data_IF_627238257596
#
_entry.id   IF_627238257596
#
_cell.length_a   1.000
_cell.length_b   1.000
_cell.length_c   1.000
_cell.angle_alpha   90.00
_cell.angle_beta   90.00
_cell.angle_gamma   90.00
#
_symmetry.space_group_name_H-M   'P 1'
#
loop_
_entity.id
_entity.type
_entity.pdbx_description
1 polymer ?
#
# COMPACT_ATOMS: atom_id res chain seq x y z
N UNK A 1 -6.96 4.48 -17.08
CA UNK A 1 -6.27 5.97 -16.94
C UNK A 1 -6.32 6.16 -15.23
N UNK A 2 -5.22 6.35 -14.66
CA UNK A 2 -5.12 6.23 -13.00
C UNK A 2 -5.29 7.76 -12.78
N UNK A 3 -5.33 7.76 -11.82
CA UNK A 3 -5.45 9.18 -10.83
C UNK A 3 -3.89 10.08 -10.69
N UNK A 4 -3.14 9.76 -10.12
CA UNK A 4 -1.62 9.83 -10.18
C UNK A 4 -0.76 10.03 -11.37
N UNK A 5 -1.17 8.86 -12.09
CA UNK A 5 -0.26 8.05 -13.22
C UNK A 5 -0.98 8.34 -14.94
N UNK A 6 -0.76 8.47 -15.63
CA UNK A 6 -1.25 7.52 -17.22
C UNK A 6 -0.65 6.31 -17.21
N UNK A 7 -1.68 5.39 -17.02
CA UNK A 7 -1.23 3.86 -17.66
C UNK A 7 -2.01 3.82 -19.24
N UNK A 8 -0.87 2.76 -19.48
CA UNK A 8 -1.63 2.10 -21.04
C UNK A 8 -1.26 0.78 -21.28
N UNK A 9 -2.19 0.01 -21.77
CA UNK A 9 -1.92 -1.00 -22.40
C UNK A 9 -1.74 -0.89 -23.59
N UNK A 10 -0.19 -1.55 -23.85
CA UNK A 10 0.40 -1.57 -24.86
C UNK A 10 0.57 -3.32 -25.75
N UNK A 11 -0.28 -3.43 -26.84
CA UNK A 11 -0.19 -4.52 -27.45
C UNK A 11 0.87 -5.24 -28.48
N UNK A 12 1.64 -5.58 -28.41
CA UNK A 12 2.75 -5.92 -29.52
C UNK A 12 2.79 -6.50 -30.17
N UNK A 13 3.33 -6.41 -31.70
CA UNK A 13 3.28 -6.76 -32.75
C UNK A 13 5.02 -7.37 -33.33
N UNK A 14 5.86 -8.17 -32.79
CA UNK A 14 7.14 -8.46 -32.49
C UNK A 14 8.11 -8.42 -34.17
N UNK A 15 8.52 -7.53 -34.51
CA UNK A 15 9.06 -8.11 -35.61
C UNK A 15 10.50 -8.67 -35.00
N UNK A 16 10.88 -9.97 -36.12
CA UNK A 16 12.50 -10.13 -35.40
C UNK A 16 12.71 -10.63 -34.69
N UNK A 17 11.90 -10.75 -34.06
CA UNK A 17 12.09 -12.41 -32.37
C UNK A 17 12.63 -13.51 -33.11
N UNK A 18 13.27 -13.72 -32.16
CA UNK A 18 13.65 -15.38 -32.27
C UNK A 18 12.73 -16.19 -32.28
N UNK A 19 12.55 -17.48 -32.60
CA UNK A 19 11.13 -18.37 -31.89
C UNK A 19 11.52 -18.75 -30.67
N UNK A 20 12.87 -18.66 -29.87
CA UNK A 20 13.17 -19.04 -29.01
C UNK A 20 12.76 -17.84 -27.99
N UNK A 21 12.21 -17.04 -28.43
CA UNK A 21 12.28 -15.68 -27.24
C UNK A 21 11.13 -15.70 -27.09
N UNK A 22 10.61 -15.69 -25.52
CA UNK A 22 9.51 -15.51 -24.89
C UNK A 22 9.24 -14.02 -24.60
N UNK A 23 8.61 -13.01 -26.11
CA UNK A 23 8.73 -11.84 -25.77
C UNK A 23 6.37 -11.58 -25.34
N UNK A 24 6.18 -10.42 -24.03
CA UNK A 24 5.36 -10.64 -23.82
C UNK A 24 4.11 -9.97 -24.85
N UNK A 25 3.01 -10.08 -25.40
CA UNK A 25 1.78 -9.94 -26.29
C UNK A 25 1.23 -8.79 -26.12
N UNK A 26 1.52 -8.58 -24.10
CA UNK A 26 0.98 -7.32 -23.91
C UNK A 26 1.67 -6.94 -22.92
N UNK A 27 1.80 -5.66 -22.28
CA UNK A 27 2.05 -5.26 -20.85
C UNK A 27 1.90 -3.70 -20.69
N UNK A 28 1.36 -3.39 -19.22
CA UNK A 28 1.23 -1.84 -18.72
C UNK A 28 2.64 -1.39 -18.76
N UNK A 29 2.48 0.17 -19.52
CA UNK A 29 3.38 0.79 -19.14
C UNK A 29 2.67 2.27 -18.23
N UNK A 30 3.12 2.54 -17.06
CA UNK A 30 2.77 3.41 -16.18
C UNK A 30 3.76 4.59 -16.16
N UNK A 31 3.09 5.94 -16.25
CA UNK A 31 4.38 7.05 -16.40
C UNK A 31 3.67 7.93 -15.18
N UNK A 32 4.07 8.49 -14.16
CA UNK A 32 3.86 9.21 -12.87
C UNK A 32 2.93 10.55 -13.87
N UNK A 33 2.39 10.96 -13.31
CA UNK A 33 1.38 12.22 -13.88
C UNK A 33 0.63 13.00 -13.29
N UNK A 34 0.58 14.12 -12.60
CA UNK A 34 -0.34 15.07 -11.84
C UNK A 34 -1.82 15.26 -12.80
N UNK A 35 -1.32 15.13 -14.46
CA UNK A 35 -2.27 15.94 -14.90
C UNK A 35 -3.62 15.17 -15.14
N UNK A 36 -4.46 13.76 -14.81
CA UNK A 36 -5.47 12.97 -14.59
C UNK A 36 -6.14 13.68 -13.47
N UNK A 37 -5.06 14.21 -12.59
CA UNK A 37 -5.95 14.07 -10.95
C UNK A 37 -6.08 16.32 -11.08
N UNK A 38 -5.39 16.60 -12.08
CA UNK A 38 -5.58 18.05 -12.13
C UNK A 38 -6.61 18.77 -12.90
N UNK A 39 -6.66 17.51 -13.45
CA UNK A 39 -8.35 17.52 -15.10
C UNK A 39 -9.71 17.37 -14.16
N UNK A 40 -9.34 16.29 -12.98
CA UNK A 40 -10.72 15.61 -12.27
C UNK A 40 -10.68 17.33 -11.28
N UNK A 41 -10.19 17.60 -10.60
CA UNK A 41 -10.38 18.64 -9.67
C UNK A 41 -10.58 20.12 -10.67
N UNK A 42 -10.08 20.66 -11.70
CA UNK A 42 -10.70 21.62 -12.31
C UNK A 42 -12.16 21.14 -13.38
N UNK A 43 -12.46 19.71 -13.51
CA UNK A 43 -13.59 20.09 -13.50
C UNK A 43 -14.74 19.88 -12.41
N UNK A 44 -14.24 19.97 -11.11
CA UNK A 44 -14.66 19.88 -10.12
C UNK A 44 -15.23 21.54 -9.94
N UNK A 45 -16.80 21.50 -9.47
CA UNK A 45 -17.26 22.99 -9.00
C UNK A 45 -16.52 23.92 -8.24
N UNK A 46 -16.39 25.40 -8.43
CA UNK A 46 -16.04 25.50 -7.46
C UNK A 46 -16.64 25.44 -5.65
N UNK A 47 -15.22 25.25 -4.94
CA UNK A 47 -15.73 24.61 -3.41
C UNK A 47 -16.40 22.87 -3.15
N UNK A 48 -15.98 22.66 -4.52
CA UNK A 48 -16.07 21.11 -4.64
C UNK A 48 -14.63 20.63 -4.82
N UNK A 49 -13.81 21.66 -5.36
CA UNK A 49 -12.49 21.19 -5.50
C UNK A 49 -11.85 20.41 -4.45
N UNK A 50 -11.20 19.03 -4.91
CA UNK A 50 -10.52 17.88 -3.55
C UNK A 50 -9.19 18.82 -3.43
N UNK A 51 -8.27 19.98 -4.58
CA UNK A 51 -7.56 20.65 -3.98
C UNK A 51 -7.80 22.25 -4.68
N UNK A 52 -7.93 23.01 -3.59
CA UNK A 52 -7.27 24.53 -4.06
C UNK A 52 -5.52 25.21 -3.97
N UNK A 53 -5.39 24.48 -5.66
CA UNK A 53 -3.57 24.29 -5.78
C UNK A 53 -3.37 25.44 -6.44
N UNK A 54 -2.75 26.26 -6.66
CA UNK A 54 -1.56 26.94 -6.86
C UNK A 54 -0.93 26.07 -8.36
N UNK A 55 0.02 26.62 -9.06
CA UNK A 55 0.87 25.82 -9.66
C UNK A 55 1.88 25.36 -9.02
N UNK A 56 2.38 25.73 -7.83
CA UNK A 56 3.28 25.87 -6.48
C UNK A 56 3.15 24.28 -6.46
N UNK A 57 1.85 24.04 -5.99
CA UNK A 57 1.13 22.89 -5.25
C UNK A 57 0.94 21.52 -6.43
N UNK A 58 1.10 22.13 -7.89
CA UNK A 58 0.79 21.14 -8.65
C UNK A 58 1.75 20.45 -9.18
N UNK A 59 3.20 21.59 -8.80
CA UNK A 59 4.75 20.96 -9.49
C UNK A 59 5.20 20.43 -7.71
N UNK A 60 4.81 20.64 -6.94
CA UNK A 60 5.25 20.18 -5.72
C UNK A 60 4.54 18.41 -5.99
N UNK A 61 3.49 18.28 -6.22
CA UNK A 61 2.85 17.45 -6.16
C UNK A 61 3.51 16.49 -7.35
N UNK A 62 3.87 16.81 -8.15
CA UNK A 62 4.26 15.90 -9.85
C UNK A 62 5.76 16.01 -9.25
N UNK A 63 6.33 16.44 -8.25
CA UNK A 63 7.82 16.38 -7.57
C UNK A 63 7.81 14.93 -6.50
N UNK A 64 6.65 14.77 -5.97
CA UNK A 64 6.00 13.58 -5.23
C UNK A 64 6.06 12.53 -5.70
N UNK A 65 5.20 12.83 -6.53
CA UNK A 65 4.51 11.54 -8.08
C UNK A 65 5.96 11.04 -8.55
N UNK A 66 7.25 11.62 -8.49
CA UNK A 66 8.50 11.27 -9.44
C UNK A 66 9.35 10.28 -8.18
N UNK A 67 8.99 11.15 -7.04
CA UNK A 67 9.94 10.26 -5.54
C UNK A 67 9.00 8.62 -5.68
N UNK A 68 8.13 8.88 -5.46
CA UNK A 68 7.09 7.13 -5.37
C UNK A 68 7.05 6.32 -6.57
N UNK A 69 7.14 7.00 -7.74
CA UNK A 69 7.82 6.21 -9.17
C UNK A 69 9.12 5.56 -8.77
N UNK A 70 10.43 6.28 -8.23
CA UNK A 70 11.26 5.71 -8.15
C UNK A 70 11.44 4.43 -7.36
N UNK A 71 10.29 5.02 -5.91
CA UNK A 71 10.58 4.02 -5.13
C UNK A 71 9.65 2.40 -5.61
N UNK A 72 8.63 2.76 -6.82
CA UNK A 72 8.17 1.54 -6.73
C UNK A 72 9.34 0.82 -7.66
N UNK A 73 9.69 1.28 -8.68
CA UNK A 73 10.83 1.05 -9.84
C UNK A 73 11.77 0.01 -8.62
N UNK A 74 12.45 0.53 -7.83
CA UNK A 74 13.37 0.06 -6.88
C UNK A 74 12.84 -1.34 -6.13
N UNK A 75 11.30 -1.40 -5.88
CA UNK A 75 10.42 -2.30 -5.16
C UNK A 75 10.63 -3.57 -6.24
N UNK A 76 10.48 -3.78 -7.64
CA UNK A 76 10.48 -4.42 -8.49
C UNK A 76 12.19 -4.60 -8.81
N UNK A 77 13.15 -3.89 -8.54
CA UNK A 77 14.45 -4.13 -8.93
C UNK A 77 14.78 -5.15 -7.72
N UNK A 78 14.44 -5.14 -6.46
CA UNK A 78 14.45 -5.66 -5.15
C UNK A 78 13.88 -6.97 -5.18
N UNK A 79 12.75 -7.20 -5.78
CA UNK A 79 11.55 -8.46 -5.67
C UNK A 79 12.31 -9.22 -7.31
N UNK A 80 12.78 -8.67 -8.24
CA UNK A 80 13.84 -9.65 -9.31
C UNK A 80 14.44 -10.54 -9.31
N UNK A 81 14.61 -11.16 -7.80
CA UNK A 81 15.38 -12.29 -7.44
C UNK A 81 15.08 -13.19 -6.93
N UNK A 82 13.79 -13.13 -6.64
CA UNK A 82 12.45 -13.82 -5.67
C UNK A 82 11.42 -14.65 -6.48
N UNK A 83 11.45 -15.49 -6.99
CA UNK A 83 10.02 -16.53 -7.64
C UNK A 83 8.94 -16.77 -7.05
N UNK A 84 7.93 -16.75 -7.53
CA UNK A 84 6.13 -17.23 -7.36
C UNK A 84 5.98 -16.14 -6.75
N UNK A 85 6.23 -14.74 -6.63
CA UNK A 85 5.72 -13.71 -5.94
C UNK A 85 4.27 -13.44 -6.40
N UNK A 86 3.38 -13.08 -5.73
CA UNK A 86 1.97 -12.56 -6.25
C UNK A 86 1.96 -11.19 -6.41
N UNK A 87 3.52 -10.54 -7.09
CA UNK A 87 3.89 -9.49 -8.00
C UNK A 87 3.48 -9.31 -9.42
N UNK A 88 3.23 -8.40 -9.87
CA UNK A 88 3.43 -8.37 -12.19
C UNK A 88 5.35 -8.38 -12.52
N UNK A 89 5.61 -9.55 -13.16
CA UNK A 89 7.29 -9.06 -13.53
C UNK A 89 7.21 -7.96 -13.98
N UNK A 90 8.44 -6.78 -13.37
CA UNK A 90 8.52 -5.42 -14.15
C UNK A 90 9.42 -5.93 -15.28
N UNK A 91 9.30 -5.78 -16.74
CA UNK A 91 9.94 -6.09 -18.24
C UNK A 91 10.99 -4.87 -17.99
N UNK A 92 11.29 -3.52 -17.32
CA UNK A 92 11.62 -2.35 -17.71
C UNK A 92 11.27 -1.37 -16.86
N UNK A 93 11.92 -0.59 -16.26
CA UNK A 93 11.50 0.73 -15.43
C UNK A 93 13.25 1.98 -15.81
N UNK A 94 12.60 2.90 -15.87
CA UNK A 94 13.20 4.19 -15.72
C UNK A 94 13.24 4.90 -14.32
N UNK A 95 14.11 5.01 -13.50
CA UNK A 95 13.71 5.66 -12.21
C UNK A 95 14.18 7.33 -12.85
N UNK A 96 13.68 8.64 -12.48
CA UNK A 96 13.91 9.85 -12.57
C UNK A 96 15.27 10.14 -12.53
N UNK A 97 16.17 10.31 -13.45
CA UNK A 97 17.66 10.69 -12.74
C UNK A 97 17.71 12.60 -12.31
N UNK A 98 18.81 12.40 -11.56
CA UNK A 98 18.82 14.09 -10.94
C UNK A 98 19.15 14.73 -12.80
N UNK A 99 19.63 14.70 -13.68
CA UNK A 99 19.73 15.15 -14.99
C UNK A 99 18.31 15.23 -16.09
N UNK A 100 17.70 14.30 -16.03
CA UNK A 100 16.29 13.53 -16.67
C UNK A 100 15.50 13.64 -15.85
N UNK A 101 14.18 14.64 -15.93
CA UNK A 101 13.39 14.84 -14.83
C UNK A 101 11.86 14.41 -15.71
N UNK A 102 12.25 14.07 -17.13
CA UNK A 102 11.06 13.79 -18.10
C UNK A 102 10.68 11.99 -18.40
N UNK A 103 11.75 11.55 -18.01
CA UNK A 103 11.87 10.13 -18.69
C UNK A 103 10.97 8.90 -17.41
N UNK A 104 10.49 9.28 -16.57
CA UNK A 104 10.21 8.21 -15.22
C UNK A 104 9.00 7.56 -15.87
N UNK A 105 9.27 6.03 -16.71
CA UNK A 105 8.53 4.79 -16.44
C UNK A 105 8.96 3.74 -16.25
N UNK A 106 7.72 2.92 -15.93
CA UNK A 106 8.03 1.59 -15.52
C UNK A 106 6.48 0.40 -16.45
N UNK A 107 7.54 -0.49 -17.11
CA UNK A 107 6.80 -1.49 -18.37
C UNK A 107 6.48 -2.77 -17.28
N UNK A 108 5.36 -2.99 -16.54
CA UNK A 108 4.87 -4.06 -15.62
C UNK A 108 4.02 -5.18 -17.02
N UNK A 109 3.91 -6.43 -16.33
CA UNK A 109 2.85 -7.57 -16.67
C UNK A 109 1.91 -7.05 -16.74
N UNK A 110 1.24 -7.79 -17.84
CA UNK A 110 -0.26 -6.98 -17.87
C UNK A 110 -0.85 -8.38 -17.63
N UNK A 111 -1.45 -8.24 -16.24
CA UNK A 111 -1.84 -9.81 -15.71
C UNK A 111 -3.53 -10.32 -15.78
N UNK A 112 -3.20 -11.37 -16.95
CA UNK A 112 -4.62 -11.78 -17.70
C UNK A 112 -5.45 -12.21 -16.76
N UNK A 113 -6.96 -12.10 -17.25
CA UNK A 113 -7.94 -12.35 -17.24
C UNK A 113 -8.15 -12.13 -15.39
N UNK A 114 -7.42 -11.07 -14.97
CA UNK A 114 -7.76 -10.52 -13.56
C UNK A 114 -8.68 -9.08 -13.67
N UNK A 115 -9.33 -8.45 -12.75
CA UNK A 115 -9.84 -7.50 -11.93
C UNK A 115 -9.33 -6.91 -10.48
N UNK A 116 -9.59 -5.34 -10.62
CA UNK A 116 -9.26 -4.87 -9.17
C UNK A 116 -10.39 -5.67 -8.31
N UNK A 117 -9.83 -5.70 -7.01
CA UNK A 117 -11.13 -5.65 -5.95
C UNK A 117 -11.40 -4.74 -5.56
N UNK A 118 -12.65 -4.40 -6.10
CA UNK A 118 -13.35 -3.00 -5.93
C UNK A 118 -13.95 -2.23 -4.91
N UNK A 119 -13.26 -1.42 -4.20
CA UNK A 119 -13.61 -1.15 -2.98
C UNK A 119 -15.43 -0.75 -2.94
N UNK A 120 -16.15 -0.89 -3.27
CA UNK A 120 -17.82 -0.71 -3.40
C UNK A 120 -18.31 -2.16 -3.09
N UNK A 121 -17.50 -3.03 -3.18
CA UNK A 121 -17.85 -4.51 -3.47
C UNK A 121 -17.01 -5.01 -2.13
N UNK A 122 -18.70 -6.04 -1.69
CA UNK A 122 -18.02 -6.70 -0.22
C UNK A 122 -16.85 -7.58 -1.12
N UNK A 123 -15.75 -7.97 -0.32
CA UNK A 123 -14.91 -9.15 -0.44
C UNK A 123 -15.33 -10.33 0.61
N UNK A 124 -14.93 -11.20 0.47
CA UNK A 124 -14.96 -12.07 1.42
C UNK A 124 -13.40 -12.51 1.95
N UNK A 125 -13.76 -12.72 3.43
CA UNK A 125 -12.38 -13.13 4.85
C UNK A 125 -11.37 -14.32 3.54
N UNK A 126 -11.85 -15.01 2.76
CA UNK A 126 -10.94 -15.86 1.78
C UNK A 126 -10.53 -15.42 1.58
N UNK A 127 -10.83 -13.94 0.66
CA UNK A 127 -10.13 -13.22 -0.36
C UNK A 127 -8.95 -12.72 0.49
N UNK A 128 -8.99 -11.89 1.54
CA UNK A 128 -8.17 -11.38 2.13
C UNK A 128 -6.87 -12.42 2.93
N UNK A 129 -7.57 -13.50 3.11
CA UNK A 129 -6.56 -14.95 3.62
C UNK A 129 -5.47 -15.00 2.43
N UNK A 130 -6.07 -15.08 1.10
CA UNK A 130 -4.83 -15.18 0.11
C UNK A 130 -4.02 -13.67 0.07
N UNK A 131 -4.20 -13.11 0.34
CA UNK A 131 -3.52 -11.88 0.34
C UNK A 131 -2.85 -11.77 1.42
N UNK A 132 -3.18 -12.18 2.87
CA UNK A 132 -2.20 -12.29 3.87
C UNK A 132 -1.41 -13.54 3.29
N UNK A 133 -1.54 -14.75 3.16
CA UNK A 133 -0.37 -15.74 2.66
C UNK A 133 0.66 -15.08 1.74
N UNK A 134 -0.09 -14.22 0.78
CA UNK A 134 0.95 -13.84 -0.04
C UNK A 134 2.01 -12.78 0.54
N UNK A 135 1.54 -11.99 1.46
CA UNK A 135 1.94 -10.64 2.36
C UNK A 135 3.50 -11.42 3.23
N UNK A 136 2.85 -12.91 3.93
CA UNK A 136 4.19 -13.48 4.66
C UNK A 136 5.21 -13.92 3.51
N UNK A 137 4.66 -14.35 2.41
CA UNK A 137 5.76 -14.92 1.72
C UNK A 137 6.85 -13.44 0.58
N UNK A 138 6.06 -12.31 0.72
CA UNK A 138 7.22 -11.51 -0.10
C UNK A 138 7.75 -10.83 1.49
N UNK A 139 6.99 -10.83 2.51
CA UNK A 139 7.73 -10.54 3.69
C UNK A 139 9.26 -11.11 4.27
N UNK A 140 8.72 -12.76 4.14
CA UNK A 140 9.83 -13.72 3.89
C UNK A 140 11.17 -13.02 2.93
N UNK A 141 10.66 -13.01 1.66
CA UNK A 141 12.00 -12.95 0.34
C UNK A 141 12.35 -11.25 0.85
N UNK A 142 11.96 -10.51 1.66
CA UNK A 142 12.45 -9.04 2.35
C UNK A 142 13.36 -9.52 3.25
N UNK A 143 13.15 -10.34 4.33
CA UNK A 143 14.14 -10.79 4.98
C UNK A 143 15.51 -11.60 4.64
N UNK A 144 15.59 -12.25 3.35
CA UNK A 144 16.84 -13.24 2.94
C UNK A 144 17.59 -12.30 2.08
N UNK A 145 17.38 -10.53 1.81
CA UNK A 145 18.49 -9.78 0.72
C UNK A 145 17.67 -8.76 1.58
N UNK A 146 19.18 -7.70 2.07
CA UNK A 146 19.08 -6.75 2.73
C UNK A 146 18.44 -5.61 1.67
N UNK A 147 17.26 -4.99 1.75
CA UNK A 147 17.01 -3.71 1.10
C UNK A 147 18.17 -2.46 0.91
N UNK A 148 18.74 -2.43 0.32
CA UNK A 148 20.04 -1.23 0.31
C UNK A 148 19.47 0.10 -0.43
N UNK A 149 18.74 0.19 -1.34
CA UNK A 149 18.11 1.18 -2.09
C UNK A 149 17.52 2.47 -1.52
N UNK A 150 18.28 3.01 -1.91
CA UNK A 150 18.01 4.71 -0.71
C UNK A 150 16.22 4.82 -1.08
N UNK A 151 16.05 4.64 -1.84
CA UNK A 151 14.26 4.87 -2.46
C UNK A 151 13.40 4.43 -1.12
N UNK A 152 13.84 3.22 -0.63
CA UNK A 152 13.09 1.65 0.12
C UNK A 152 13.39 2.51 1.71
N UNK A 153 14.63 3.18 2.14
CA UNK A 153 14.78 4.00 3.50
C UNK A 153 14.46 4.73 4.07
N UNK A 154 13.24 5.40 2.88
CA UNK A 154 12.66 6.59 3.19
C UNK A 154 11.56 6.81 4.16
N UNK A 155 11.19 7.75 4.74
CA UNK A 155 9.79 7.39 5.61
C UNK A 155 8.79 8.36 4.82
N UNK A 156 8.14 7.44 4.66
CA UNK A 156 6.74 8.06 3.80
C UNK A 156 5.85 8.77 4.56
N UNK A 157 5.89 8.35 6.18
CA UNK A 157 4.78 9.12 6.94
C UNK A 157 5.06 10.41 7.31
N UNK A 158 6.63 10.99 7.32
CA UNK A 158 7.29 11.81 8.08
C UNK A 158 7.34 12.80 6.87
N UNK A 159 7.39 12.25 5.64
CA UNK A 159 6.92 13.54 4.00
C UNK A 159 5.72 13.52 4.15
N UNK A 160 5.19 12.96 4.67
CA UNK A 160 3.60 13.43 4.44
C UNK A 160 3.29 14.32 5.71
N UNK A 161 3.69 13.95 6.53
CA UNK A 161 3.55 14.89 7.87
C UNK A 161 4.16 16.17 7.53
N UNK A 162 5.20 16.59 6.52
CA UNK A 162 5.71 17.38 5.96
C UNK A 162 5.01 18.72 5.25
N UNK A 163 4.00 17.75 4.20
CA UNK A 163 3.28 18.38 3.77
C UNK A 163 2.10 19.07 4.34
N UNK A 164 1.34 18.02 4.81
CA UNK A 164 0.24 18.13 5.20
C UNK A 164 -0.07 19.06 6.74
N UNK A 165 -0.71 20.40 7.07
CA UNK A 165 -0.87 21.01 8.28
C UNK A 165 -1.36 20.14 9.31
N UNK A 166 -1.59 20.24 10.43
CA UNK A 166 -2.60 19.66 11.32
C UNK A 166 -3.81 19.95 11.43
N UNK A 167 -4.46 21.41 11.18
CA UNK A 167 -5.64 21.89 10.32
C UNK A 167 -6.07 21.21 9.49
N UNK A 168 -5.51 21.29 7.92
CA UNK A 168 -5.98 20.35 6.99
C UNK A 168 -6.15 18.95 7.36
N UNK A 169 -5.14 18.13 8.00
CA UNK A 169 -5.40 17.21 9.02
C UNK A 169 -6.73 16.34 9.19
N UNK A 170 -7.02 17.31 10.27
CA UNK A 170 -8.05 17.61 11.18
C UNK A 170 -9.35 17.75 10.08
N UNK A 171 -9.21 19.09 8.84
CA UNK A 171 -9.88 19.12 8.49
C UNK A 171 -11.04 18.14 7.36
N UNK A 172 -9.69 16.98 6.91
CA UNK A 172 -10.06 16.03 6.07
C UNK A 172 -11.40 15.21 6.55
N UNK A 173 -11.56 14.86 7.62
CA UNK A 173 -12.55 14.31 8.83
C UNK A 173 -14.05 14.61 8.67
N UNK A 174 -13.86 16.24 8.58
CA UNK A 174 -15.18 16.89 8.28
C UNK A 174 -15.98 16.22 7.51
N UNK A 175 -15.69 16.07 5.93
CA UNK A 175 -16.39 15.88 4.22
C UNK A 175 -17.36 14.47 5.15
N UNK A 176 -16.66 13.52 6.41
CA UNK A 176 -17.97 12.35 6.70
C UNK A 176 -19.44 13.19 7.32
N UNK A 177 -19.42 14.01 8.02
CA UNK A 177 -20.28 14.50 8.00
C UNK A 177 -21.41 15.33 7.17
N UNK A 178 -20.96 15.35 5.79
CA UNK A 178 -21.19 15.83 4.74
C UNK A 178 -21.85 14.51 4.13
N UNK A 179 -21.14 13.30 4.19
CA UNK A 179 -21.56 12.26 3.41
C UNK A 179 -23.08 11.99 4.13
N UNK A 180 -22.52 11.74 5.43
CA UNK A 180 -23.55 11.10 6.48
C UNK A 180 -24.24 11.91 7.77
N UNK A 181 -25.02 12.79 7.37
CA UNK A 181 -25.80 13.49 8.18
C UNK A 181 -26.38 12.88 9.47
N UNK A 182 -26.41 11.58 9.77
CA UNK A 182 -27.08 10.99 10.69
C UNK A 182 -26.96 11.43 12.00
N UNK A 183 -27.50 11.30 13.13
CA UNK A 183 -27.02 11.59 14.53
C UNK A 183 -25.48 10.77 15.29
N UNK A 184 -26.08 9.31 14.69
CA UNK A 184 -24.84 8.15 15.11
C UNK A 184 -23.45 8.92 14.54
N UNK A 185 -23.70 9.51 13.25
CA UNK A 185 -22.28 9.52 12.80
C UNK A 185 -21.73 10.90 13.24
N UNK A 186 -22.53 11.88 13.34
CA UNK A 186 -22.49 13.37 14.01
C UNK A 186 -21.43 13.01 15.17
N UNK A 187 -21.90 11.97 16.31
CA UNK A 187 -21.68 11.89 17.75
C UNK A 187 -19.88 10.68 17.56
N UNK A 188 -19.95 9.68 16.55
CA UNK A 188 -18.71 9.35 16.41
C UNK A 188 -17.75 10.30 15.62
N UNK A 189 -18.08 11.15 14.70
CA UNK A 189 -17.43 12.56 13.80
C UNK A 189 -16.61 13.42 15.65
N UNK A 190 -17.37 13.39 16.44
CA UNK A 190 -17.32 14.37 17.40
C UNK A 190 -15.89 13.70 18.19
N UNK A 191 -16.29 12.51 18.38
CA UNK A 191 -15.20 11.57 19.42
C UNK A 191 -13.94 11.68 18.33
N UNK A 192 -13.91 11.32 16.91
CA UNK A 192 -12.47 11.43 16.11
C UNK A 192 -11.77 12.37 16.14
N UNK A 193 -12.86 13.58 16.42
CA UNK A 193 -12.02 14.91 16.25
C UNK A 193 -11.18 15.41 17.43
N UNK A 194 -11.58 15.07 18.50
CA UNK A 194 -10.80 15.24 19.72
C UNK A 194 -9.41 14.16 19.81
N UNK A 195 -9.79 12.75 19.08
CA UNK A 195 -8.27 12.07 18.86
C UNK A 195 -7.44 12.47 18.28
N UNK A 196 -7.84 13.12 16.92
CA UNK A 196 -7.31 13.71 15.26
C UNK A 196 -5.44 14.21 15.95
N UNK A 197 -5.66 14.81 16.98
CA UNK A 197 -4.44 16.01 17.03
C UNK A 197 -3.64 14.96 17.94
N UNK A 198 -3.75 13.65 18.47
CA UNK A 198 -3.07 13.04 19.12
C UNK A 198 -2.21 11.93 18.19
N UNK A 199 -2.62 11.98 16.78
CA UNK A 199 -2.10 11.32 15.70
C UNK A 199 -1.76 11.65 15.05
N UNK A 200 -1.93 13.65 14.64
CA UNK A 200 -0.77 14.14 13.67
C UNK A 200 0.24 13.60 14.05
N UNK A 201 0.72 13.67 12.31
CA UNK A 201 1.86 13.06 12.49
C UNK A 201 2.86 11.96 12.77
N UNK A 202 2.19 11.41 13.41
CA UNK A 202 2.36 9.94 13.93
C UNK A 202 3.05 8.93 12.85
N UNK A 203 4.33 8.94 13.40
CA UNK A 203 5.57 7.98 12.38
C UNK A 203 5.58 7.08 12.58
N UNK A 204 4.74 5.88 13.96
CA UNK A 204 4.75 5.04 14.51
C UNK A 204 4.68 3.59 13.39
N UNK A 205 4.22 3.13 12.31
CA UNK A 205 4.18 2.54 11.70
C UNK A 205 5.75 2.38 10.91
N UNK A 206 6.37 3.08 10.71
CA UNK A 206 7.39 3.39 10.21
C UNK A 206 8.64 3.07 10.97
N UNK A 207 8.61 3.05 12.40
CA UNK A 207 9.96 3.58 13.49
C UNK A 207 9.58 2.59 14.86
N UNK A 208 8.20 2.08 14.71
CA UNK A 208 7.64 1.26 16.05
C UNK A 208 8.78 -0.16 15.68
N UNK A 209 9.13 -0.65 14.86
CA UNK A 209 10.26 -1.85 14.73
C UNK A 209 11.82 -1.09 15.22
N UNK A 210 12.44 0.22 15.11
CA UNK A 210 13.01 0.46 16.19
C UNK A 210 13.18 0.34 17.01
N UNK A 211 12.20 1.12 17.59
CA UNK A 211 11.73 0.87 18.81
C UNK A 211 12.00 -0.87 20.32
N UNK A 212 11.39 -1.25 19.24
CA UNK A 212 11.49 -2.88 19.62
C UNK A 212 12.40 -3.01 19.56
N UNK A 213 13.57 -2.76 18.35
CA UNK A 213 14.90 -3.53 17.95
C UNK A 213 14.02 -5.05 16.91
N UNK A 214 13.21 -5.21 16.27
CA UNK A 214 12.57 -5.81 15.38
C UNK A 214 13.23 -5.41 14.03
N UNK A 215 13.63 -6.43 13.59
CA UNK A 215 14.09 -6.74 12.02
C UNK A 215 13.31 -5.95 11.07
N UNK A 216 13.24 -5.26 10.71
CA UNK A 216 11.70 -4.96 9.71
C UNK A 216 11.85 -5.45 8.34
N UNK A 217 10.79 -5.60 7.90
CA UNK A 217 10.36 -5.91 6.68
C UNK A 217 10.43 -5.03 5.59
N UNK A 218 10.14 -5.66 4.45
CA UNK A 218 9.03 -4.57 2.93
C UNK A 218 7.76 -4.33 3.37
N UNK A 219 7.02 -3.57 2.95
CA UNK A 219 5.48 -3.50 3.54
C UNK A 219 4.78 -2.69 2.01
N UNK A 220 4.39 -3.26 1.30
CA UNK A 220 3.85 -1.96 0.20
C UNK A 220 3.55 -0.94 0.73
N UNK A 221 2.71 -0.48 1.62
CA UNK A 221 2.31 0.71 2.63
C UNK A 221 1.46 1.56 2.12
N UNK A 222 0.66 0.98 1.14
CA UNK A 222 -0.28 1.16 0.36
C UNK A 222 -1.78 -0.01 0.33
N UNK A 223 -1.27 -0.82 0.49
CA UNK A 223 -2.26 -1.93 0.27
C UNK A 223 -3.47 -1.72 0.59
N UNK A 224 -4.75 -1.04 -0.40
CA UNK A 224 -6.06 -1.19 -0.39
C UNK A 224 -6.14 -2.28 -1.23
N UNK A 225 -7.70 -2.50 -1.48
CA UNK A 225 -8.74 -3.13 -2.32
C UNK A 225 -8.28 -3.37 -3.83
N UNK A 226 -8.12 -1.93 -3.96
CA UNK A 226 -7.87 -1.46 -5.91
C UNK A 226 -6.42 -1.84 -5.95
N UNK A 227 -5.54 -2.06 -4.88
CA UNK A 227 -4.00 -2.50 -5.11
C UNK A 227 -4.14 -4.44 -5.25
N UNK A 228 -5.42 -4.72 -5.13
CA UNK A 228 -5.15 -6.17 -5.29
C UNK A 228 -5.87 -6.60 -6.53
N UNK A 229 -5.40 -7.33 -7.21
CA UNK A 229 -5.87 -8.12 -8.46
C UNK A 229 -6.45 -9.66 -8.22
N UNK A 230 -7.61 -9.63 -8.90
CA UNK A 230 -8.55 -11.28 -8.51
C UNK A 230 -8.58 -11.62 -9.89
N UNK A 231 -8.30 -13.23 -9.58
CA UNK A 231 -9.13 -14.10 -10.87
C UNK A 231 -10.63 -13.53 -11.76
N UNK A 232 -10.77 -13.51 -12.66
CA UNK A 232 -11.84 -12.70 -13.11
C UNK A 232 -12.90 -14.22 -12.71
N UNK A 233 -12.46 -15.34 -12.72
CA UNK A 233 -13.26 -16.39 -12.68
C UNK A 233 -13.45 -17.01 -11.53
N UNK A 234 -12.22 -17.24 -10.77
CA UNK A 234 -12.46 -17.94 -9.65
C UNK A 234 -12.57 -16.75 -7.70
N UNK A 235 -12.37 -15.69 -8.53
CA UNK A 235 -11.70 -14.53 -7.41
C UNK A 235 -10.84 -14.92 -6.35
N UNK A 236 -9.90 -15.36 -6.93
CA UNK A 236 -8.68 -15.84 -6.03
C UNK A 236 -7.91 -14.61 -6.57
N UNK A 237 -6.82 -14.61 -5.73
CA UNK A 237 -5.71 -13.56 -5.76
C UNK A 237 -4.87 -14.05 -7.28
N UNK A 238 -4.34 -12.68 -7.42
CA UNK A 238 -3.85 -12.93 -9.24
C UNK A 238 -3.09 -11.73 -8.94
N UNK A 239 -2.49 -11.24 -7.95
CA UNK A 239 -1.56 -10.03 -8.07
C UNK A 239 -1.73 -8.97 -7.06
N UNK A 240 -0.52 -8.42 -6.42
CA UNK A 240 -0.74 -7.17 -5.70
C UNK A 240 0.13 -6.23 -6.46
N UNK A 241 -0.20 -5.08 -6.18
CA UNK A 241 0.25 -4.30 -7.21
C UNK A 241 0.31 -2.43 -6.64
N UNK A 242 0.79 -1.62 -7.40
CA UNK A 242 1.22 0.13 -7.26
C UNK A 242 2.06 -0.25 -5.77
N UNK A 243 3.15 -0.48 -5.74
CA UNK A 243 4.31 -0.50 -4.89
C UNK A 243 5.30 0.67 -4.57
N UNK A 244 4.18 2.06 -4.96
CA UNK A 244 4.92 2.74 -4.78
C UNK A 244 5.19 3.21 -3.71
N UNK A 245 4.36 3.09 -2.26
CA UNK A 245 4.59 3.61 -0.86
C UNK A 245 5.39 2.42 -0.23
N UNK A 246 6.29 1.75 -0.68
CA UNK A 246 7.14 0.65 -0.26
C UNK A 246 8.06 1.07 0.59
N UNK A 247 8.50 0.83 1.83
CA UNK A 247 9.31 0.84 2.61
C UNK A 247 9.71 0.12 3.64
N UNK A 248 10.35 0.53 4.61
CA UNK A 248 10.78 -0.49 5.66
C UNK A 248 9.71 -0.39 7.23
N UNK A 249 8.55 -1.31 7.23
CA UNK A 249 7.89 -1.65 8.18
C UNK A 249 7.54 -2.61 9.00
N UNK A 250 6.59 -3.06 9.80
CA UNK A 250 6.47 -4.13 10.13
C UNK A 250 5.30 -4.69 9.71
N UNK A 251 5.30 -6.42 9.83
CA UNK A 251 4.85 -7.36 8.83
C UNK A 251 2.89 -7.14 9.10
N UNK A 252 2.37 -6.70 10.48
CA UNK A 252 1.09 -6.61 9.93
C UNK A 252 0.39 -5.46 9.74
N UNK A 253 1.46 -4.36 9.07
CA UNK A 253 0.98 -3.02 8.61
C UNK A 253 0.11 -3.02 7.38
N UNK A 254 0.06 -3.37 6.40
CA UNK A 254 -0.44 -4.26 5.05
C UNK A 254 -1.40 -5.21 5.25
N UNK A 255 -1.73 -6.13 6.39
CA UNK A 255 -2.83 -6.72 6.76
C UNK A 255 -3.93 -6.07 7.59
N UNK A 256 -3.43 -5.04 8.56
CA UNK A 256 -4.50 -4.22 9.00
C UNK A 256 -5.44 -3.39 7.77
N UNK A 257 -4.05 -2.88 6.87
CA UNK A 257 -4.83 -2.14 5.86
C UNK A 257 -5.73 -2.84 4.78
N UNK A 258 -5.76 -3.67 4.48
CA UNK A 258 -6.26 -4.64 3.34
C UNK A 258 -7.39 -4.91 4.09
N UNK A 259 -7.15 -5.46 5.50
CA UNK A 259 -8.56 -5.24 6.57
C UNK A 259 -9.57 -4.52 6.48
N UNK A 260 -9.22 -3.46 6.44
CA UNK A 260 -10.22 -1.95 6.68
C UNK A 260 -10.91 -1.97 5.11
N UNK A 261 -9.96 -2.13 4.05
CA UNK A 261 -10.82 -1.68 3.09
C UNK A 261 -11.45 -3.26 2.43
N UNK A 262 -11.35 -4.28 2.88
CA UNK A 262 -11.80 -5.32 2.44
C UNK A 262 -13.63 -5.85 3.18
N UNK A 263 -12.99 -5.74 4.61
CA UNK A 263 -13.69 -6.22 5.52
C UNK A 263 -14.52 -5.39 6.24
N UNK A 264 -15.95 -6.07 6.50
CA UNK A 264 -16.63 -5.16 7.78
C UNK A 264 -16.45 -5.25 8.71
N UNK A 265 -15.97 -4.07 10.05
CA UNK A 265 -16.07 -3.99 11.27
C UNK A 265 -15.95 -5.24 12.13
N UNK A 266 -17.46 -6.03 11.75
CA UNK A 266 -17.38 -7.46 12.63
C UNK A 266 -16.81 -8.46 12.27
N UNK A 267 -16.40 -8.61 10.87
CA UNK A 267 -15.62 -10.03 10.04
C UNK A 267 -14.04 -9.63 10.07
N UNK A 268 -13.52 -8.22 10.10
CA UNK A 268 -12.50 -7.66 10.42
C UNK A 268 -12.14 -8.12 12.16
N UNK A 269 -12.91 -7.98 12.93
CA UNK A 269 -12.83 -8.15 13.97
C UNK A 269 -12.78 -9.92 14.51
N UNK A 270 -13.68 -10.73 13.92
CA UNK A 270 -13.75 -12.41 14.01
C UNK A 270 -12.54 -12.69 13.07
N UNK A 271 -12.00 -12.14 12.23
CA UNK A 271 -11.39 -12.78 11.69
C UNK A 271 -9.43 -12.49 11.67
N UNK A 272 -9.55 -11.48 12.70
CA UNK A 272 -8.02 -10.81 12.62
C UNK A 272 -6.86 -11.77 13.44
N UNK A 273 -7.59 -13.05 13.72
CA UNK A 273 -6.48 -13.95 14.69
C UNK A 273 -6.30 -15.14 13.35
N UNK A 274 -6.94 -15.62 12.73
CA UNK A 274 -6.33 -16.44 11.64
C UNK A 274 -6.20 -15.70 10.93
N UNK A 275 -5.87 -14.41 9.96
CA UNK A 275 -5.54 -13.70 9.02
C UNK A 275 -4.53 -13.53 9.58
N UNK A 276 -3.67 -13.22 10.65
CA UNK A 276 -2.60 -13.13 11.32
C UNK A 276 -1.54 -14.08 11.11
N UNK A 277 -2.42 -15.41 11.68
CA UNK A 277 -1.78 -16.76 12.14
C UNK A 277 -1.64 -16.77 10.63
N UNK A 278 -2.07 -16.63 9.27
CA UNK A 278 -2.51 -17.07 7.86
C UNK A 278 -0.88 -16.60 7.16
N UNK A 279 -0.58 -15.26 7.40
CA UNK A 279 0.50 -14.22 7.09
C UNK A 279 1.84 -15.07 7.51
N UNK A 280 1.70 -15.27 9.17
CA UNK A 280 2.77 -15.64 9.96
C UNK A 280 3.28 -16.90 9.28
N UNK A 281 2.97 -18.04 9.21
CA UNK A 281 2.48 -19.19 8.62
C UNK A 281 3.53 -19.22 7.36
N UNK A 282 2.81 -18.59 6.70
CA UNK A 282 3.24 -18.36 5.08
C UNK A 282 4.89 -17.74 5.82
N UNK A 283 5.01 -16.23 5.95
CA UNK A 283 6.07 -15.67 6.07
C UNK A 283 7.22 -17.31 6.73
N UNK A 284 7.04 -17.64 7.86
CA UNK A 284 7.92 -18.88 8.39
C UNK A 284 8.13 -19.94 7.20
N UNK A 285 7.13 -20.51 6.69
CA UNK A 285 7.36 -21.32 5.41
C UNK A 285 8.10 -21.30 4.17
N UNK A 286 8.67 -19.83 4.26
CA UNK A 286 9.04 -19.56 3.20
C UNK A 286 10.61 -18.86 3.86
N UNK A 287 10.71 -18.82 5.03
CA UNK A 287 12.09 -18.50 5.45
C UNK A 287 12.99 -19.03 4.98
N UNK A 288 13.13 -20.64 5.40
CA UNK A 288 13.74 -21.88 4.62
C UNK A 288 15.08 -22.01 5.79
N UNK A 289 14.22 -21.86 6.68
CA UNK A 289 15.29 -21.86 8.37
C UNK A 289 15.33 -20.82 9.14
N UNK A 290 15.81 -19.51 8.69
CA UNK A 290 16.28 -18.42 9.09
C UNK A 290 15.25 -18.59 10.45
N UNK A 291 15.33 -17.32 11.00
CA UNK A 291 14.71 -17.07 12.55
C UNK A 291 13.34 -15.91 12.17
N UNK A 292 12.31 -15.97 12.39
CA UNK A 292 11.80 -15.24 12.57
C UNK A 292 11.48 -13.61 13.17
N UNK A 293 11.24 -12.55 12.72
CA UNK A 293 11.82 -11.54 13.47
C UNK A 293 10.61 -10.97 14.07
N UNK A 294 9.00 -11.93 14.18
CA UNK A 294 8.51 -11.82 15.48
C UNK A 294 7.70 -13.30 15.88
N UNK A 295 7.41 -13.42 16.79
CA UNK A 295 6.54 -14.66 17.60
C UNK A 295 4.57 -15.11 16.84
N UNK A 296 4.16 -15.66 17.03
CA UNK A 296 3.09 -15.77 17.00
C UNK A 296 2.17 -16.10 18.26
N UNK A 297 2.74 -16.19 18.92
CA UNK A 297 2.29 -16.49 20.43
C UNK A 297 0.89 -16.40 20.76
N UNK A 298 -0.12 -17.04 20.64
CA UNK A 298 -1.31 -16.37 21.20
C UNK A 298 -2.29 -16.08 22.12
N UNK A 299 -1.28 -17.10 23.04
CA UNK A 299 -1.58 -16.97 24.44
C UNK A 299 -0.23 -16.42 25.53
N UNK A 300 -0.78 -15.54 26.18
CA UNK A 300 -0.12 -15.07 27.37
C UNK A 300 0.77 -15.94 27.84
N UNK A 301 2.21 -16.04 27.19
CA UNK A 301 2.94 -17.22 28.60
C UNK A 301 4.09 -15.97 28.47
N UNK A 302 4.43 -15.55 29.85
CA UNK A 302 5.97 -14.83 30.17
C UNK A 302 7.00 -15.38 30.10
N UNK A 303 7.76 -15.31 28.56
CA UNK A 303 8.98 -15.78 28.67
C UNK A 303 9.71 -14.16 29.01
N UNK A 304 10.45 -14.24 29.49
CA UNK A 304 11.68 -13.36 30.22
C UNK A 304 12.55 -12.71 29.04
N UNK A 305 12.22 -12.75 27.64
CA UNK A 305 13.04 -11.92 26.33
C UNK A 305 11.41 -11.07 26.30
N UNK A 306 12.15 -9.79 25.60
CA UNK A 306 11.08 -9.14 24.93
C UNK A 306 10.49 -9.20 23.30
N UNK A 307 9.31 -10.87 23.79
CA UNK A 307 9.31 -11.70 22.29
C UNK A 307 7.89 -10.81 21.99
N UNK A 308 8.42 -9.44 21.00
CA UNK A 308 6.74 -8.82 20.79
C UNK A 308 6.09 -9.64 20.10
N UNK A 309 4.57 -9.76 20.41
CA UNK A 309 3.81 -10.94 19.99
C UNK A 309 3.16 -10.09 18.19
N UNK A 310 2.90 -10.71 17.34
CA UNK A 310 2.49 -10.08 16.42
C UNK A 310 1.14 -9.50 16.38
N UNK A 311 0.07 -10.24 17.45
CA UNK A 311 -0.85 -9.22 17.99
C UNK A 311 -0.79 -8.09 18.44
N UNK A 312 0.38 -8.12 19.26
CA UNK A 312 0.43 -6.45 20.08
C UNK A 312 0.60 -5.78 19.32
N UNK A 313 1.57 -5.77 18.16
CA UNK A 313 1.72 -4.78 17.23
C UNK A 313 0.48 -4.22 16.35
N UNK A 314 -0.14 -5.44 15.89
CA UNK A 314 -1.40 -5.39 15.56
C UNK A 314 -2.40 -4.58 16.02
N UNK A 315 -2.82 -4.76 17.74
CA UNK A 315 -3.09 -4.23 18.34
C UNK A 315 -3.01 -2.55 18.32
N UNK A 316 -1.31 -2.15 18.70
CA UNK A 316 -1.01 -1.19 18.66
C UNK A 316 -0.72 -0.49 17.39
N UNK A 317 -0.56 -0.80 15.82
CA UNK A 317 -0.83 0.07 14.84
C UNK A 317 -2.25 0.31 13.99
N UNK A 318 -3.43 -0.66 14.51
CA UNK A 318 -4.74 -0.32 14.10
C UNK A 318 -5.35 1.00 14.08
N UNK A 319 -5.46 1.73 15.28
CA UNK A 319 -5.42 3.20 15.17
C UNK A 319 -4.44 4.01 14.29
N UNK A 320 -3.26 3.66 14.78
CA UNK A 320 -2.18 4.85 13.52
C UNK A 320 -2.42 4.58 12.20
N UNK A 321 -2.86 3.46 11.30
CA UNK A 321 -3.44 2.96 10.10
C UNK A 321 -4.73 3.30 9.81
N UNK A 322 -5.38 2.62 10.71
CA UNK A 322 -6.92 3.29 10.47
C UNK A 322 -7.08 4.97 10.12
N UNK A 323 -6.70 5.82 10.82
CA UNK A 323 -7.13 7.21 11.02
C UNK A 323 -6.57 7.32 9.44
N UNK A 324 -4.77 7.14 8.92
CA UNK A 324 -4.33 7.23 8.26
C UNK A 324 -4.92 6.65 7.01
N UNK A 325 -5.75 5.93 6.82
CA UNK A 325 -6.60 5.74 5.62
C UNK A 325 -8.32 6.51 5.85
N UNK A 326 -8.22 6.81 6.50
CA UNK A 326 -9.46 7.29 6.88
C UNK A 326 -9.62 8.55 6.14
N UNK A 327 -8.55 9.37 6.57
CA UNK A 327 -7.96 10.50 5.67
C UNK A 327 -8.54 10.31 4.02
N UNK A 328 -7.24 9.29 3.09
CA UNK A 328 -7.22 9.44 2.16
C UNK A 328 -8.62 8.75 1.37
N UNK A 329 -9.22 7.97 2.40
CA UNK A 329 -10.53 7.83 1.49
C UNK A 329 -11.46 8.53 1.52
N UNK A 330 -11.53 9.44 2.61
CA UNK A 330 -12.88 10.86 2.58
C UNK A 330 -12.34 11.75 1.64
N UNK A 331 -10.96 12.03 1.19
CA UNK A 331 -10.28 12.79 -0.51
C UNK A 331 -11.08 12.15 -1.18
N UNK A 332 -11.23 10.69 -1.45
CA UNK A 332 -11.69 10.62 -3.08
C UNK A 332 -13.52 10.32 -3.05
N UNK A 333 -14.11 10.87 -2.31
CA UNK A 333 -15.15 10.86 -2.09
C UNK A 333 -15.67 12.11 -2.50
#
# INVERSE_FOLDING_TARGET
>A
QGFASLCGLVECDWEGAEASEQLPARFVVKIPSALPFRKLNDSLPAGQRMLNGDEAMWEMMEGKLREVHDVEVATYEFFESFDGLEIPKMYYGIPYGKEDSTCGQIALEFVENSRMMNFHENHSVEQVRQVARALGKIQACSLKKEPTAVELQKNFFEDFAKTITMEAWCGMYKAVTFLDSSEETAVLSAKIDHLLPDYYASSLPTTIHKQFGIRPVLVNGDLRTENVLIDCETGNLASLIDWQCTHLGVAVEDLIRISLFALTPEERRASAPMLIAEMYNSLVANLGGDEPPYTLEMCFTHSMYIDIQLRELYDLLFPHLGLYFAGGCIMMI
#
